data_IF_207494059010
#
_entry.id   IF_207494059010
#
_cell.length_a   1.000
_cell.length_b   1.000
_cell.length_c   1.000
_cell.angle_alpha   90.00
_cell.angle_beta   90.00
_cell.angle_gamma   90.00
#
_symmetry.space_group_name_H-M   'P 1'
#
loop_
_entity.id
_entity.type
_entity.pdbx_description
1 polymer ?
#
# COMPACT_ATOMS: atom_id res chain seq x y z
N UNK A 1 25.65 1.93 -41.16
CA UNK A 1 24.34 2.45 -41.75
C UNK A 1 24.01 3.75 -40.24
N UNK A 2 23.56 5.19 -41.20
CA UNK A 2 23.54 6.09 -40.55
C UNK A 2 22.01 6.58 -40.03
N UNK A 3 22.35 6.71 -38.91
CA UNK A 3 21.09 7.03 -38.15
C UNK A 3 21.07 8.81 -37.94
N UNK A 4 20.76 9.44 -38.91
CA UNK A 4 20.89 10.89 -39.29
C UNK A 4 19.05 11.18 -39.66
N UNK A 5 18.63 12.05 -38.90
CA UNK A 5 17.00 13.13 -39.86
C UNK A 5 16.13 12.15 -39.55
N UNK A 6 15.32 12.34 -38.45
CA UNK A 6 14.18 12.66 -37.87
C UNK A 6 13.73 13.87 -36.75
N UNK A 7 14.10 14.80 -37.26
CA UNK A 7 13.58 16.08 -35.95
C UNK A 7 12.47 16.23 -37.07
N UNK A 8 11.38 15.91 -36.43
CA UNK A 8 9.97 16.01 -37.06
C UNK A 8 9.47 17.11 -36.03
N UNK A 9 8.67 18.42 -36.60
CA UNK A 9 8.18 19.47 -36.20
C UNK A 9 6.89 18.73 -35.81
N UNK A 10 6.36 18.11 -34.97
CA UNK A 10 5.19 18.21 -34.72
C UNK A 10 4.60 19.25 -35.08
N UNK A 11 3.93 19.92 -36.24
CA UNK A 11 2.78 20.81 -36.10
C UNK A 11 1.66 20.49 -35.38
N UNK A 12 1.03 21.10 -34.03
CA UNK A 12 0.29 21.07 -33.65
C UNK A 12 -1.34 21.54 -34.51
N UNK A 13 -1.72 20.83 -35.27
CA UNK A 13 -2.94 20.60 -35.32
C UNK A 13 -4.09 21.01 -34.77
N UNK A 14 -4.22 22.22 -34.39
CA UNK A 14 -5.41 22.96 -33.25
C UNK A 14 -6.38 22.91 -34.26
N UNK A 15 -7.55 21.92 -34.08
CA UNK A 15 -9.34 21.62 -33.76
C UNK A 15 -9.34 22.82 -32.98
N UNK A 16 -10.17 24.03 -33.24
CA UNK A 16 -10.73 25.00 -32.61
C UNK A 16 -11.83 24.11 -31.64
N UNK A 17 -11.92 24.08 -30.67
CA UNK A 17 -12.44 23.78 -29.54
C UNK A 17 -12.14 25.04 -28.38
N UNK A 18 -12.62 26.13 -28.58
CA UNK A 18 -12.60 27.55 -27.75
C UNK A 18 -13.12 27.23 -26.22
N UNK A 19 -12.15 26.64 -25.63
CA UNK A 19 -12.20 26.49 -24.14
C UNK A 19 -10.56 27.15 -24.08
N UNK A 20 -10.31 28.41 -23.30
CA UNK A 20 -9.36 28.61 -22.90
C UNK A 20 -8.69 27.82 -21.73
N UNK A 21 -8.16 26.86 -22.35
CA UNK A 21 -7.31 25.99 -21.65
C UNK A 21 -6.01 26.78 -21.21
N UNK A 22 -6.02 27.30 -19.98
CA UNK A 22 -4.89 27.89 -19.33
C UNK A 22 -3.94 27.02 -19.12
N UNK A 23 -2.64 27.18 -19.93
CA UNK A 23 -1.86 26.44 -19.62
C UNK A 23 -0.81 26.02 -18.75
N UNK A 24 -0.90 25.64 -17.32
CA UNK A 24 -0.28 25.20 -16.17
C UNK A 24 1.20 24.46 -16.46
N UNK A 25 2.08 25.62 -15.87
CA UNK A 25 3.97 24.51 -15.55
C UNK A 25 3.78 23.39 -14.88
N UNK A 26 4.32 22.72 -15.05
CA UNK A 26 5.24 21.41 -14.45
C UNK A 26 6.63 21.31 -14.64
N UNK A 27 6.75 21.90 -13.76
CA UNK A 27 8.76 21.85 -12.95
C UNK A 27 8.92 20.58 -12.67
N UNK A 28 9.95 19.98 -13.46
CA UNK A 28 11.13 18.87 -13.18
C UNK A 28 12.38 19.34 -12.73
N UNK A 29 12.63 18.90 -11.43
CA UNK A 29 14.29 18.88 -11.46
C UNK A 29 14.87 17.74 -10.90
N UNK A 30 15.82 16.70 -11.89
CA UNK A 30 16.16 15.69 -11.46
C UNK A 30 17.47 15.25 -11.11
N UNK A 31 17.42 14.90 -10.12
CA UNK A 31 18.66 14.53 -9.21
C UNK A 31 19.24 13.09 -9.51
N UNK A 32 20.46 12.38 -8.55
CA UNK A 32 20.61 11.44 -8.70
C UNK A 32 20.41 10.79 -7.28
N UNK A 33 20.47 9.74 -6.88
CA UNK A 33 20.32 9.37 -5.07
C UNK A 33 21.40 9.91 -4.14
N UNK A 34 22.50 10.94 -4.84
CA UNK A 34 23.88 11.44 -3.93
C UNK A 34 22.85 13.35 -4.33
N UNK A 35 21.76 13.15 -5.11
CA UNK A 35 21.27 14.86 -4.78
C UNK A 35 22.26 15.60 -5.71
N UNK A 36 22.65 14.50 -6.90
CA UNK A 36 23.56 15.50 -8.10
C UNK A 36 22.77 15.47 -9.14
N UNK A 37 22.52 16.65 -9.94
CA UNK A 37 21.94 16.94 -11.09
C UNK A 37 22.06 16.07 -12.25
N UNK A 38 21.03 15.34 -12.76
CA UNK A 38 21.10 14.40 -13.76
C UNK A 38 20.65 15.17 -14.77
N UNK A 39 21.98 15.77 -15.98
CA UNK A 39 21.43 16.30 -17.20
C UNK A 39 21.17 15.36 -18.19
N UNK A 40 20.67 15.75 -19.31
CA UNK A 40 20.42 14.61 -21.09
C UNK A 40 19.53 13.67 -20.28
N UNK A 41 18.89 13.81 -19.54
CA UNK A 41 17.55 12.51 -19.47
C UNK A 41 16.56 12.70 -20.08
N UNK A 42 15.87 11.98 -20.90
CA UNK A 42 14.51 11.94 -21.60
C UNK A 42 13.48 11.72 -20.51
N UNK A 43 12.63 12.77 -20.62
CA UNK A 43 11.59 12.90 -19.75
C UNK A 43 10.09 13.12 -20.57
N UNK A 44 9.29 12.35 -20.11
CA UNK A 44 8.09 12.19 -20.88
C UNK A 44 6.91 12.12 -19.83
N UNK A 45 6.19 13.41 -20.49
CA UNK A 45 4.44 14.06 -19.42
C UNK A 45 3.72 13.23 -20.33
N UNK A 46 2.85 11.93 -19.69
CA UNK A 46 1.79 11.63 -20.34
C UNK A 46 0.31 11.54 -19.45
N UNK A 47 -0.81 12.14 -20.47
CA UNK A 47 -1.88 12.00 -19.47
C UNK A 47 -2.47 11.10 -19.53
N UNK A 48 -3.27 10.44 -18.33
CA UNK A 48 -4.14 9.20 -18.11
C UNK A 48 -5.14 9.12 -18.94
N UNK A 49 -5.64 10.14 -19.16
CA UNK A 49 -6.71 9.73 -20.54
C UNK A 49 -6.13 10.40 -21.64
N UNK A 50 -6.06 9.87 -23.04
CA UNK A 50 -5.81 10.12 -24.29
C UNK A 50 -6.02 11.38 -24.65
N UNK A 51 -4.24 11.69 -25.02
CA UNK A 51 -4.57 13.19 -25.99
C UNK A 51 -3.11 13.91 -25.55
N UNK A 52 -2.87 13.65 -24.52
CA UNK A 52 -1.02 14.40 -24.26
C UNK A 52 -0.08 13.89 -24.07
N UNK A 53 1.24 12.81 -24.75
CA UNK A 53 2.47 13.08 -24.46
C UNK A 53 3.30 13.87 -24.93
N UNK A 54 3.83 14.24 -24.08
CA UNK A 54 5.23 15.37 -24.65
C UNK A 54 6.61 14.60 -23.98
N UNK A 55 7.32 15.28 -24.55
CA UNK A 55 8.56 14.67 -24.20
C UNK A 55 9.66 15.66 -24.20
N UNK A 56 10.67 16.18 -23.09
CA UNK A 56 11.60 17.22 -23.30
C UNK A 56 12.52 16.34 -22.82
N UNK A 57 13.93 17.05 -22.76
CA UNK A 57 15.28 16.29 -22.25
C UNK A 57 16.03 17.56 -21.26
N UNK A 58 16.33 16.83 -20.23
CA UNK A 58 16.86 17.69 -18.66
C UNK A 58 18.20 18.40 -19.66
N UNK A 59 17.55 19.97 -19.11
CA UNK A 59 19.03 20.65 -19.03
C UNK A 59 20.33 20.48 -17.82
N UNK A 60 21.20 21.03 -18.25
CA UNK A 60 22.47 21.00 -17.49
C UNK A 60 22.27 20.99 -15.98
N UNK A 61 21.47 21.44 -15.70
CA UNK A 61 20.89 22.14 -14.36
C UNK A 61 19.75 20.78 -13.82
N UNK A 62 19.63 19.95 -14.65
CA UNK A 62 18.45 18.80 -14.44
C UNK A 62 17.08 19.05 -14.55
N UNK A 63 16.84 20.41 -14.93
CA UNK A 63 15.81 21.13 -14.79
C UNK A 63 14.47 20.71 -16.29
N UNK A 64 13.53 20.30 -16.13
CA UNK A 64 12.52 20.22 -17.49
C UNK A 64 11.52 21.25 -17.14
N UNK A 65 10.82 21.73 -17.85
CA UNK A 65 9.36 22.44 -17.97
C UNK A 65 8.46 21.84 -18.86
N UNK A 66 6.65 21.52 -18.68
CA UNK A 66 5.93 21.23 -19.46
C UNK A 66 5.01 22.30 -19.15
N UNK A 67 3.92 22.50 -20.60
CA UNK A 67 3.16 23.37 -20.65
C UNK A 67 1.98 22.54 -20.52
N UNK A 68 1.12 22.21 -19.88
CA UNK A 68 0.24 21.33 -19.91
C UNK A 68 -0.97 21.42 -19.81
N UNK A 69 -2.20 21.25 -20.00
CA UNK A 69 -3.80 21.63 -19.45
C UNK A 69 -3.95 20.82 -18.06
N UNK A 70 -4.75 21.28 -16.80
CA UNK A 70 -5.07 20.80 -16.06
C UNK A 70 -5.68 18.67 -16.32
N UNK A 71 -5.43 18.42 -15.64
CA UNK A 71 -5.54 16.89 -15.93
C UNK A 71 -4.89 16.19 -14.67
N UNK A 72 -4.94 14.62 -15.06
CA UNK A 72 -3.91 13.75 -14.50
C UNK A 72 -2.42 13.14 -15.05
N UNK A 73 -1.69 13.18 -14.53
CA UNK A 73 -0.49 12.77 -15.93
C UNK A 73 0.50 11.81 -15.10
N UNK A 74 1.22 10.97 -15.83
CA UNK A 74 2.31 10.17 -15.64
C UNK A 74 3.61 10.68 -16.34
N UNK A 75 5.25 10.84 -15.06
CA UNK A 75 6.23 11.51 -15.31
C UNK A 75 6.66 9.97 -15.63
N UNK A 76 7.44 9.89 -16.70
CA UNK A 76 8.44 8.83 -17.15
C UNK A 76 9.77 9.24 -17.22
N UNK A 77 10.82 8.83 -16.54
CA UNK A 77 12.52 8.98 -16.82
C UNK A 77 12.88 8.37 -17.08
N UNK A 78 14.25 8.61 -18.11
CA UNK A 78 14.74 7.47 -19.03
C UNK A 78 16.19 7.98 -19.20
N UNK A 79 17.62 7.35 -18.55
CA UNK A 79 18.61 8.36 -18.51
C UNK A 79 19.71 6.44 -18.37
N UNK A 80 20.50 6.84 -19.57
CA UNK A 80 21.18 5.47 -19.69
C UNK A 80 22.35 5.64 -18.35
N UNK A 81 22.72 4.90 -17.94
CA UNK A 81 23.23 4.49 -16.47
C UNK A 81 22.26 4.24 -15.01
N UNK A 82 20.84 4.80 -15.18
CA UNK A 82 19.75 4.47 -14.60
C UNK A 82 18.67 3.78 -14.62
N UNK A 83 18.18 3.22 -13.65
CA UNK A 83 16.70 2.81 -13.86
C UNK A 83 15.81 3.66 -14.25
N UNK A 84 14.71 3.21 -14.99
CA UNK A 84 13.70 4.13 -15.28
C UNK A 84 12.62 4.33 -14.32
N UNK A 85 12.49 5.77 -14.36
CA UNK A 85 11.68 6.24 -13.01
C UNK A 85 9.92 6.40 -14.05
N UNK A 86 8.79 5.49 -13.19
CA UNK A 86 8.08 6.38 -13.44
C UNK A 86 7.00 6.70 -12.44
N UNK A 87 6.59 8.14 -12.19
CA UNK A 87 5.91 8.57 -11.33
C UNK A 87 4.44 7.97 -11.42
N UNK A 88 3.97 8.37 -9.67
CA UNK A 88 2.59 8.08 -9.36
C UNK A 88 1.68 9.15 -11.11
N UNK A 89 0.86 8.93 -10.13
CA UNK A 89 -0.54 9.84 -11.05
C UNK A 89 -0.15 11.27 -10.26
N UNK A 90 0.24 12.60 -11.21
CA UNK A 90 0.25 13.65 -11.34
C UNK A 90 -1.13 14.75 -11.45
N UNK A 91 -1.33 14.56 -10.54
CA UNK A 91 -2.69 15.80 -10.59
C UNK A 91 -2.05 17.45 -11.05
N UNK A 92 -2.01 18.00 -12.11
CA UNK A 92 -1.92 19.39 -12.48
C UNK A 92 -3.15 19.65 -12.73
N UNK A 93 -3.74 20.90 -11.30
CA UNK A 93 -4.33 21.48 -10.98
C UNK A 93 -4.36 23.14 -12.06
N UNK A 94 -5.02 24.44 -11.34
CA UNK A 94 -4.64 25.30 -12.08
C UNK A 94 -3.35 26.73 -11.60
N UNK A 95 -2.98 25.80 -10.61
CA UNK A 95 -1.14 26.01 -10.18
C UNK A 95 -0.16 25.03 -10.34
N UNK A 96 1.08 26.04 -10.76
CA UNK A 96 2.29 25.65 -11.29
C UNK A 96 2.49 23.87 -10.48
N UNK A 97 3.31 23.37 -10.82
CA UNK A 97 3.71 22.15 -10.01
C UNK A 97 4.80 21.49 -10.10
N UNK A 98 5.56 21.37 -9.16
CA UNK A 98 7.44 20.77 -8.98
C UNK A 98 7.49 19.69 -8.94
N UNK A 99 8.07 19.02 -9.14
CA UNK A 99 8.20 17.63 -8.70
C UNK A 99 9.93 17.59 -8.85
N UNK A 100 10.34 16.58 -7.70
CA UNK A 100 11.99 16.22 -7.75
C UNK A 100 12.15 14.60 -8.11
N UNK A 101 12.18 14.23 -8.62
CA UNK A 101 12.32 12.81 -9.15
C UNK A 101 13.80 12.51 -8.84
N UNK A 102 13.82 11.22 -8.21
CA UNK A 102 15.72 11.15 -8.22
C UNK A 102 15.89 9.45 -8.91
N UNK A 103 16.88 9.32 -9.07
CA UNK A 103 17.07 8.10 -10.09
C UNK A 103 18.33 7.40 -9.00
N UNK A 104 17.93 6.32 -9.55
CA UNK A 104 18.79 5.35 -8.98
C UNK A 104 19.44 4.20 -10.26
N UNK A 105 21.00 4.06 -9.76
CA UNK A 105 21.21 2.64 -10.91
C UNK A 105 21.40 1.71 -10.21
N UNK A 106 20.73 0.35 -10.98
CA UNK A 106 20.95 -1.03 -10.23
C UNK A 106 21.91 -1.20 -9.53
N UNK A 107 23.18 -0.79 -8.95
CA UNK A 107 24.02 -1.53 -8.65
C UNK A 107 23.62 -0.43 -7.39
N UNK A 108 23.09 0.50 -6.77
CA UNK A 108 22.88 0.84 -5.33
C UNK A 108 21.31 0.50 -5.15
N UNK A 109 20.51 -0.20 -6.01
CA UNK A 109 18.83 -1.10 -5.54
C UNK A 109 19.52 -2.32 -5.26
N UNK A 110 20.72 -2.79 -5.86
CA UNK A 110 21.21 -4.33 -5.17
C UNK A 110 21.45 -4.15 -3.67
N UNK A 111 22.36 -2.90 -4.00
CA UNK A 111 23.24 -2.48 -2.66
C UNK A 111 21.80 -2.77 -1.37
N UNK A 112 21.02 -1.76 -1.56
CA UNK A 112 20.08 -1.84 -0.48
C UNK A 112 19.06 -2.54 -0.33
N UNK A 113 18.54 -3.34 -1.36
CA UNK A 113 17.85 -4.54 -1.02
C UNK A 113 18.66 -5.44 -0.10
N UNK A 114 20.11 -5.96 -0.85
CA UNK A 114 20.55 -7.12 0.38
C UNK A 114 21.07 -6.37 1.36
N UNK A 115 21.40 -5.21 1.31
CA UNK A 115 21.59 -4.53 2.89
C UNK A 115 20.41 -4.98 3.95
N UNK A 116 18.90 -4.59 3.08
CA UNK A 116 17.69 -4.95 4.43
C UNK A 116 17.35 -6.54 4.20
N UNK A 117 17.85 -7.37 3.57
CA UNK A 117 17.76 -8.46 3.59
C UNK A 117 18.66 -9.32 4.87
N UNK A 118 19.84 -8.28 4.73
CA UNK A 118 20.94 -8.78 5.70
C UNK A 118 20.56 -8.40 7.67
N UNK A 119 19.77 -7.24 7.34
CA UNK A 119 19.18 -6.67 8.30
C UNK A 119 18.45 -7.74 9.07
N UNK A 120 17.57 -8.48 7.69
CA UNK A 120 16.11 -8.95 8.03
C UNK A 120 16.80 -10.37 9.01
N UNK A 121 17.92 -10.95 8.02
CA UNK A 121 18.31 -12.54 9.05
C UNK A 121 19.25 -11.79 10.19
N UNK A 122 19.67 -10.94 10.46
CA UNK A 122 20.46 -10.51 11.99
C UNK A 122 19.55 -9.77 12.53
N UNK A 123 18.21 -10.25 12.60
CA UNK A 123 17.16 -9.75 13.22
C UNK A 123 17.15 -8.18 13.80
N UNK A 124 17.37 -7.41 12.69
CA UNK A 124 17.40 -5.98 12.82
C UNK A 124 16.30 -4.89 11.96
N UNK A 125 15.36 -5.60 12.77
CA UNK A 125 13.76 -5.09 11.60
C UNK A 125 13.23 -4.06 11.37
N UNK A 126 14.13 -3.04 12.58
CA UNK A 126 13.84 -1.82 12.04
C UNK A 126 14.79 -1.10 11.32
N UNK A 127 15.73 -1.79 11.04
CA UNK A 127 17.09 -1.08 10.40
C UNK A 127 16.42 -1.74 8.62
N UNK A 128 16.02 -3.02 9.12
CA UNK A 128 15.38 -3.61 7.27
C UNK A 128 14.30 -2.79 6.85
N UNK A 129 13.45 -2.08 7.58
CA UNK A 129 12.35 -1.34 7.37
C UNK A 129 12.59 -0.19 6.56
N UNK A 130 13.52 0.44 7.56
CA UNK A 130 14.56 2.16 6.79
C UNK A 130 14.84 1.89 5.52
N UNK A 131 15.70 0.71 5.35
CA UNK A 131 16.44 0.52 3.90
C UNK A 131 15.17 -0.05 2.49
N UNK A 132 14.06 -0.86 3.36
CA UNK A 132 13.02 -0.70 2.19
C UNK A 132 12.28 0.53 1.71
N UNK A 133 12.03 1.50 3.21
CA UNK A 133 11.49 2.83 3.05
C UNK A 133 12.40 3.39 1.76
N UNK A 134 13.86 3.42 2.22
CA UNK A 134 14.70 4.18 0.99
C UNK A 134 14.35 3.46 -0.23
N UNK A 135 14.35 2.30 -0.26
CA UNK A 135 13.92 1.54 -1.85
C UNK A 135 12.40 2.19 -2.44
N UNK A 136 11.99 2.18 -1.44
CA UNK A 136 10.04 2.93 -1.88
C UNK A 136 10.19 4.24 -2.18
N UNK A 137 11.08 4.99 -1.69
CA UNK A 137 11.48 6.43 -2.49
C UNK A 137 11.55 6.50 -4.02
N UNK A 138 12.27 5.40 -4.32
CA UNK A 138 12.78 5.62 -5.90
C UNK A 138 11.43 4.60 -6.80
N UNK A 139 11.06 3.71 -6.24
CA UNK A 139 9.82 2.57 -6.75
C UNK A 139 8.16 2.82 -5.41
N UNK A 140 7.75 3.72 -5.82
CA UNK A 140 6.69 3.79 -4.97
C UNK A 140 5.27 3.08 -4.99
N UNK A 141 5.72 2.60 -6.19
CA UNK A 141 4.38 1.96 -6.82
C UNK A 141 4.85 0.21 -6.98
N UNK A 142 5.79 -0.35 -5.94
CA UNK A 142 6.60 -1.86 -6.43
C UNK A 142 5.87 -2.43 -4.84
N UNK A 143 4.54 -3.19 -5.23
CA UNK A 143 4.11 -4.13 -4.81
C UNK A 143 5.31 -5.07 -3.53
N UNK A 144 6.30 -5.25 -4.26
CA UNK A 144 6.59 -6.28 -3.62
C UNK A 144 8.23 -5.60 -2.66
N UNK A 145 8.34 -4.42 -2.59
CA UNK A 145 9.04 -3.57 -1.65
C UNK A 145 8.16 -3.33 -0.68
N UNK A 146 7.32 -3.14 -0.56
CA UNK A 146 5.72 -2.75 0.29
C UNK A 146 5.49 -4.10 0.67
N UNK A 147 4.92 -4.92 0.41
CA UNK A 147 5.27 -6.27 1.03
C UNK A 147 6.20 -6.68 1.66
N UNK A 148 7.65 -6.52 1.42
CA UNK A 148 8.97 -6.74 2.38
C UNK A 148 8.98 -5.70 3.56
N UNK A 149 8.44 -4.85 3.53
CA UNK A 149 8.73 -3.48 4.60
C UNK A 149 7.55 -4.33 5.32
N UNK A 150 6.18 -4.52 4.98
CA UNK A 150 5.09 -4.91 5.64
C UNK A 150 5.39 -6.31 6.67
N UNK A 151 6.44 -7.55 6.22
CA UNK A 151 7.22 -8.38 6.67
C UNK A 151 7.92 -7.63 8.01
N UNK A 152 8.66 -6.86 7.23
CA UNK A 152 9.45 -5.86 8.49
C UNK A 152 9.09 -5.41 9.60
N UNK A 153 8.17 -5.11 9.52
CA UNK A 153 7.19 -4.25 10.68
C UNK A 153 6.66 -5.41 11.27
N UNK A 154 5.69 -6.87 10.94
CA UNK A 154 5.53 -7.45 11.30
C UNK A 154 6.38 -8.19 12.29
N UNK A 155 7.55 -8.04 11.69
CA UNK A 155 8.90 -8.62 12.41
C UNK A 155 9.15 -7.89 13.89
N UNK A 156 9.13 -6.76 13.91
CA UNK A 156 9.34 -5.93 14.69
C UNK A 156 8.30 -5.58 15.82
N UNK A 157 6.85 -6.41 15.47
CA UNK A 157 5.49 -6.61 16.41
C UNK A 157 5.24 -5.29 15.92
N UNK A 158 5.01 -4.27 15.21
CA UNK A 158 4.65 -3.00 14.67
C UNK A 158 3.49 -3.73 13.65
N UNK A 159 1.91 -3.91 14.30
CA UNK A 159 1.03 -4.51 13.45
C UNK A 159 0.36 -3.35 12.47
N UNK A 160 0.31 -2.12 13.08
CA UNK A 160 -0.12 -1.39 12.66
C UNK A 160 0.08 -0.40 11.13
N UNK A 161 1.86 -0.60 11.60
CA UNK A 161 2.47 -0.34 10.34
C UNK A 161 2.86 -1.31 9.35
N UNK A 162 2.10 -2.45 9.74
CA UNK A 162 2.44 -3.80 8.67
C UNK A 162 1.44 -3.58 8.34
N UNK A 163 0.11 -3.82 8.36
CA UNK A 163 -1.37 -3.54 8.03
C UNK A 163 -1.19 -2.06 6.51
N UNK A 164 -0.80 -1.48 6.84
CA UNK A 164 -0.62 0.17 6.30
C UNK A 164 0.51 0.11 5.16
N UNK A 165 1.32 -0.56 5.34
CA UNK A 165 2.51 -1.16 4.35
C UNK A 165 2.11 -2.96 3.13
N UNK A 166 1.08 -3.71 3.99
CA UNK A 166 0.71 -4.13 3.23
C UNK A 166 -0.85 -4.02 1.73
N UNK A 167 -1.14 -3.12 2.28
CA UNK A 167 -2.31 -2.63 1.99
C UNK A 167 -1.80 -2.06 0.70
N UNK A 168 -0.88 -1.20 1.34
CA UNK A 168 -0.16 -0.85 -0.51
C UNK A 168 0.47 -1.83 -1.67
N UNK A 169 1.18 -2.74 -0.88
CA UNK A 169 1.58 -3.77 -1.53
C UNK A 169 0.24 -4.87 -2.27
N UNK A 170 -0.76 -5.04 -1.67
CA UNK A 170 -2.02 -5.33 -2.77
C UNK A 170 -2.59 -4.45 -3.59
N UNK A 171 -2.61 -3.20 -2.94
CA UNK A 171 -3.17 -1.94 -3.86
C UNK A 171 -2.17 -1.78 -5.67
N UNK A 172 -0.90 -2.23 -5.14
CA UNK A 172 -0.11 -2.33 -6.37
C UNK A 172 -0.29 -3.42 -6.86
N UNK A 173 -0.23 -4.47 -6.42
CA UNK A 173 -0.20 -6.04 -7.17
C UNK A 173 -0.83 -6.91 -6.56
N UNK A 174 -2.24 -7.46 -7.16
CA UNK A 174 -2.72 -8.36 -6.40
C UNK A 174 -2.56 -9.29 -5.97
N UNK A 175 -1.34 -9.99 -6.37
CA UNK A 175 -0.55 -11.14 -5.81
C UNK A 175 -0.59 -11.47 -4.26
N UNK A 176 -0.79 -10.03 -3.58
CA UNK A 176 -0.84 -9.86 -1.85
C UNK A 176 -1.48 -9.72 -1.50
N UNK A 177 -3.01 -9.77 -2.14
CA UNK A 177 -4.58 -9.72 -1.20
C UNK A 177 -4.33 -10.54 -0.35
N UNK A 178 -3.93 -11.76 -0.69
CA UNK A 178 -3.77 -13.16 0.23
C UNK A 178 -3.06 -13.11 1.65
N UNK A 179 -1.79 -12.21 1.17
CA UNK A 179 -0.95 -11.36 2.30
C UNK A 179 -1.54 -10.75 3.39
N UNK A 180 -2.43 -9.64 2.67
CA UNK A 180 -3.23 -8.61 3.24
C UNK A 180 -3.59 -9.24 4.52
N UNK A 181 -4.97 -10.48 3.55
CA UNK A 181 -5.91 -11.01 4.38
C UNK A 181 -5.50 -10.99 5.50
N UNK A 182 -4.05 -12.14 5.84
CA UNK A 182 -3.79 -13.01 6.64
C UNK A 182 -3.09 -11.95 8.33
N UNK A 183 -2.23 -10.37 7.43
CA UNK A 183 -1.98 -9.61 8.00
C UNK A 183 -2.85 -8.86 9.01
N UNK A 184 -4.10 -8.53 8.29
CA UNK A 184 -5.28 -7.70 8.58
C UNK A 184 -5.87 -8.97 9.54
N UNK A 185 -6.06 -9.97 9.22
CA UNK A 185 -6.78 -10.77 9.75
C UNK A 185 -6.94 -11.33 11.46
N UNK A 186 -4.43 -11.41 11.56
CA UNK A 186 -3.74 -11.69 12.38
C UNK A 186 -4.21 -10.60 13.46
N UNK A 187 -3.61 -9.02 13.18
CA UNK A 187 -3.44 -7.97 13.76
C UNK A 187 -5.06 -7.64 14.92
N UNK A 188 -6.69 -7.74 13.74
CA UNK A 188 -7.54 -7.80 14.43
C UNK A 188 -7.69 -8.40 15.23
N UNK A 189 -7.51 -9.68 15.19
CA UNK A 189 -7.56 -10.98 16.25
C UNK A 189 -6.91 -10.51 17.40
N UNK A 190 -5.68 -9.95 17.53
CA UNK A 190 -4.68 -9.89 18.61
C UNK A 190 -5.19 -8.49 19.26
N UNK A 191 -6.15 -7.22 18.73
CA UNK A 191 -6.50 -6.62 19.33
C UNK A 191 -7.86 -6.81 19.94
N UNK A 192 -8.60 -7.60 19.26
CA UNK A 192 -9.93 -7.95 19.78
C UNK A 192 -9.61 -8.83 21.03
N UNK A 193 -8.31 -9.58 21.43
CA UNK A 193 -8.32 -10.49 22.49
C UNK A 193 -7.84 -9.37 23.72
N UNK A 194 -6.93 -8.02 23.36
CA UNK A 194 -6.38 -6.75 24.07
C UNK A 194 -7.62 -6.20 24.70
N UNK A 195 -8.57 -5.89 23.78
CA UNK A 195 -9.78 -4.92 23.78
C UNK A 195 -11.23 -6.19 24.96
N UNK A 196 -10.92 -7.45 24.97
CA UNK A 196 -11.85 -8.32 25.10
C UNK A 196 -11.42 -8.63 26.96
N UNK A 197 -10.25 -8.40 27.05
CA UNK A 197 -9.41 -8.25 28.31
C UNK A 197 -9.14 -7.00 29.00
N UNK A 198 -9.29 -5.86 28.21
CA UNK A 198 -9.62 -4.54 28.72
C UNK A 198 -11.06 -4.43 29.41
N UNK A 199 -12.11 -5.55 29.00
CA UNK A 199 -13.07 -5.01 28.96
C UNK A 199 -14.28 -3.96 27.68
N UNK A 200 -13.60 -3.93 27.01
CA UNK A 200 -14.34 -3.04 25.88
C UNK A 200 -14.56 -3.83 24.86
N UNK A 201 -15.94 -4.27 25.55
CA UNK A 201 -16.43 -5.68 24.69
C UNK A 201 -17.26 -5.20 23.16
N UNK A 202 -17.60 -3.66 23.13
CA UNK A 202 -17.98 -3.26 21.79
C UNK A 202 -16.79 -3.17 20.48
N UNK A 203 -15.41 -2.00 21.17
CA UNK A 203 -14.54 -2.62 20.40
C UNK A 203 -14.01 -3.97 19.97
N UNK A 204 -14.00 -4.95 21.01
CA UNK A 204 -13.91 -6.03 20.75
C UNK A 204 -13.84 -6.77 19.43
N UNK A 205 -15.79 -6.81 19.43
CA UNK A 205 -16.41 -7.03 18.41
C UNK A 205 -16.08 -6.57 17.17
N UNK A 206 -15.88 -5.25 17.04
CA UNK A 206 -15.31 -4.51 16.12
C UNK A 206 -14.40 -5.72 15.62
N UNK A 207 -13.29 -5.59 16.52
CA UNK A 207 -11.90 -6.26 16.25
C UNK A 207 -12.55 -7.70 15.53
N UNK A 208 -12.43 -8.52 16.04
CA UNK A 208 -13.01 -9.93 15.78
C UNK A 208 -13.67 -10.15 14.44
N UNK A 209 -14.39 -8.76 14.48
CA UNK A 209 -15.80 -8.92 12.97
C UNK A 209 -14.60 -8.94 12.13
N UNK A 210 -13.73 -7.39 11.85
CA UNK A 210 -12.69 -7.44 10.74
C UNK A 210 -11.59 -8.65 11.04
N UNK A 211 -11.54 -9.53 11.69
CA UNK A 211 -10.75 -10.85 11.90
C UNK A 211 -11.37 -11.71 11.02
N UNK A 212 -12.72 -11.88 10.79
CA UNK A 212 -13.85 -12.97 10.69
C UNK A 212 -13.71 -12.56 9.46
N UNK A 213 -14.00 -11.39 8.70
CA UNK A 213 -14.19 -10.64 7.70
C UNK A 213 -12.74 -11.22 6.41
N UNK A 214 -11.56 -11.01 7.06
CA UNK A 214 -10.24 -11.48 6.72
C UNK A 214 -10.45 -12.90 6.41
N UNK A 215 -10.80 -13.62 7.33
CA UNK A 215 -10.51 -15.02 7.23
C UNK A 215 -12.06 -15.86 7.68
N UNK A 216 -13.20 -15.72 7.07
CA UNK A 216 -14.15 -16.61 7.32
C UNK A 216 -13.96 -17.70 7.87
N UNK A 217 -12.99 -18.61 8.04
CA UNK A 217 -12.34 -19.69 8.38
C UNK A 217 -11.78 -19.78 9.37
N UNK A 218 -11.24 -18.69 10.43
CA UNK A 218 -10.88 -18.80 11.26
C UNK A 218 -11.32 -18.78 12.58
N UNK A 219 -11.95 -20.00 13.38
CA UNK A 219 -12.64 -20.57 14.70
C UNK A 219 -12.47 -19.58 15.49
N UNK A 220 -11.01 -19.39 15.88
CA UNK A 220 -11.13 -18.50 17.40
C UNK A 220 -11.46 -16.72 17.50
N UNK A 221 -11.52 -16.47 16.48
CA UNK A 221 -12.27 -15.03 15.85
C UNK A 221 -13.61 -15.15 15.85
N UNK A 222 -14.57 -16.03 15.71
CA UNK A 222 -15.61 -16.39 16.09
C UNK A 222 -15.73 -16.84 17.43
N UNK A 223 -15.33 -17.16 18.07
CA UNK A 223 -15.19 -18.10 19.69
C UNK A 223 -14.98 -16.41 20.63
N UNK A 224 -13.99 -15.33 19.91
CA UNK A 224 -13.99 -13.73 20.68
C UNK A 224 -15.08 -12.98 20.50
N UNK A 225 -15.93 -13.24 19.79
CA UNK A 225 -16.94 -12.61 18.89
C UNK A 225 -18.38 -13.23 20.32
N UNK A 226 -18.46 -14.36 20.38
CA UNK A 226 -19.11 -14.97 21.02
C UNK A 226 -19.30 -14.42 22.34
N UNK A 227 -17.91 -14.58 22.85
CA UNK A 227 -17.81 -13.95 24.12
C UNK A 227 -17.38 -12.54 24.47
N UNK A 228 -17.68 -11.64 23.23
CA UNK A 228 -17.57 -10.12 23.68
C UNK A 228 -19.35 -9.73 23.37
N UNK A 229 -19.97 -10.26 22.74
CA UNK A 229 -21.64 -10.60 22.84
C UNK A 229 -22.04 -10.94 24.11
N UNK A 230 -21.74 -12.13 24.81
CA UNK A 230 -22.00 -12.58 25.69
C UNK A 230 -21.82 -11.56 27.18
N UNK A 231 -20.54 -10.84 27.37
CA UNK A 231 -20.19 -9.83 28.12
C UNK A 231 -20.95 -8.92 28.18
N UNK A 232 -21.83 -8.89 27.12
CA UNK A 232 -22.56 -7.31 26.70
C UNK A 232 -23.98 -7.86 27.29
N UNK A 233 -24.63 -9.15 27.12
CA UNK A 233 -25.72 -9.77 27.14
C UNK A 233 -26.60 -10.05 26.10
N UNK A 234 -25.61 -9.94 24.72
CA UNK A 234 -26.42 -10.26 23.86
C UNK A 234 -25.94 -11.74 23.26
N UNK A 235 -27.16 -12.66 23.99
CA UNK A 235 -26.64 -13.76 23.92
C UNK A 235 -27.46 -14.65 22.64
N UNK A 236 -28.61 -14.06 21.98
CA UNK A 236 -28.44 -14.62 20.59
C UNK A 236 -27.36 -14.38 19.64
N UNK A 237 -26.66 -13.29 19.70
CA UNK A 237 -25.25 -13.30 18.69
C UNK A 237 -24.56 -14.00 19.53
N UNK A 238 -24.18 -14.23 20.49
CA UNK A 238 -23.39 -14.91 21.02
C UNK A 238 -23.19 -16.24 21.02
N UNK A 239 -24.44 -16.80 20.90
CA UNK A 239 -24.72 -18.58 20.25
C UNK A 239 -24.39 -18.64 18.65
N UNK A 240 -24.93 -17.64 17.79
CA UNK A 240 -24.95 -17.74 16.72
C UNK A 240 -23.28 -17.67 16.49
N UNK A 241 -22.38 -16.63 17.05
CA UNK A 241 -20.73 -17.06 16.91
C UNK A 241 -19.50 -18.22 17.50
N UNK A 242 -20.87 -18.74 18.50
CA UNK A 242 -20.01 -19.72 18.96
C UNK A 242 -20.83 -20.96 18.58
N UNK A 243 -21.38 -21.31 17.72
CA UNK A 243 -22.21 -22.42 17.06
C UNK A 243 -21.36 -22.35 16.04
N UNK A 244 -20.80 -20.91 15.11
CA UNK A 244 -20.07 -21.30 14.11
C UNK A 244 -18.66 -21.87 14.52
N UNK A 245 -18.15 -21.34 16.08
CA UNK A 245 -16.62 -21.70 16.47
C UNK A 245 -16.32 -22.99 16.36
N UNK A 246 -17.46 -23.99 16.75
CA UNK A 246 -17.49 -25.37 16.90
C UNK A 246 -17.67 -25.95 15.59
N UNK A 247 -18.60 -25.88 14.82
CA UNK A 247 -18.78 -26.23 13.28
C UNK A 247 -17.39 -26.09 12.72
N UNK A 248 -16.59 -25.18 12.90
CA UNK A 248 -15.09 -24.80 11.95
C UNK A 248 -13.93 -25.43 13.02
N UNK A 249 -14.00 -26.26 13.82
CA UNK A 249 -13.64 -26.36 15.24
C UNK A 249 -14.08 -27.75 15.94
N UNK A 250 -15.31 -28.41 15.55
CA UNK A 250 -15.78 -29.63 15.94
C UNK A 250 -15.20 -30.48 17.05
N UNK A 251 -13.76 -30.58 17.42
CA UNK A 251 -13.47 -31.11 18.38
C UNK A 251 -12.65 -30.44 19.43
N UNK A 252 -13.05 -29.21 19.34
CA UNK A 252 -12.59 -28.13 20.54
C UNK A 252 -13.27 -28.40 21.73
N UNK A 253 -13.19 -28.39 22.81
CA UNK A 253 -13.94 -28.60 24.26
C UNK A 253 -14.49 -27.66 24.60
N UNK A 254 -12.92 -26.34 24.71
CA UNK A 254 -13.50 -25.13 24.89
C UNK A 254 -14.78 -24.65 24.48
N UNK A 255 -14.73 -24.54 22.46
CA UNK A 255 -15.84 -23.98 22.09
C UNK A 255 -17.20 -25.14 22.51
N UNK A 256 -17.18 -25.89 22.87
CA UNK A 256 -18.67 -26.73 23.16
C UNK A 256 -19.12 -26.78 24.44
N UNK A 257 -18.19 -26.28 25.28
CA UNK A 257 -18.53 -26.30 27.00
C UNK A 257 -19.03 -24.68 27.15
N UNK A 258 -18.60 -23.45 26.38
CA UNK A 258 -19.00 -22.30 26.21
C UNK A 258 -20.64 -22.24 25.28
N UNK A 259 -20.48 -23.07 24.33
CA UNK A 259 -21.88 -23.57 23.50
C UNK A 259 -22.87 -23.75 24.36
N UNK A 260 -22.77 -24.80 25.60
CA UNK A 260 -23.91 -25.24 26.07
C UNK A 260 -24.29 -24.50 27.34
N UNK A 261 -23.32 -23.18 27.99
CA UNK A 261 -23.39 -22.25 29.41
C UNK A 261 -23.87 -21.33 28.45
N UNK A 262 -24.13 -20.85 27.19
CA UNK A 262 -24.47 -19.56 26.47
C UNK A 262 -25.95 -20.24 26.48
N UNK A 263 -26.10 -21.69 26.25
CA UNK A 263 -27.74 -21.73 25.79
C UNK A 263 -28.74 -21.89 27.44
N UNK A 264 -28.16 -22.57 28.26
CA UNK A 264 -28.73 -22.38 29.58
C UNK A 264 -28.14 -20.43 30.00
N UNK A 265 -27.70 -19.63 29.75
CA UNK A 265 -28.03 -18.59 29.96
C UNK A 265 -29.36 -18.03 29.44
N UNK A 266 -29.04 -17.69 28.14
CA UNK A 266 -29.98 -17.79 27.16
C UNK A 266 -31.39 -17.83 27.58
N UNK A 267 -31.80 -19.33 28.02
CA UNK A 267 -32.97 -19.81 28.87
C UNK A 267 -33.24 -19.24 29.63
N UNK A 268 -32.32 -18.72 30.74
CA UNK A 268 -32.48 -17.91 31.98
C UNK A 268 -32.83 -16.87 31.94
N UNK A 269 -32.65 -16.06 30.73
CA UNK A 269 -32.54 -14.99 30.71
C UNK A 269 -34.07 -14.42 30.22
N UNK A 270 -35.45 -15.68 29.66
CA UNK A 270 -36.52 -15.48 29.34
C UNK A 270 -37.49 -15.88 30.24
N UNK A 271 -37.12 -16.05 31.51
CA UNK A 271 -37.49 -15.89 32.56
C UNK A 271 -37.75 -14.96 33.19
#
# INVERSE_FOLDING_TARGET
MSWKKYVWTVAVLLLSVSANLIAVQVNVKITDHQGQVVEAAETRLVSVQPGVDVVAISSKTGEVQFDVASGAYKLMIRKAGFLPVVSRELTVGDAPVSVEPKLITQTVLDKLTKDAEEAVKKKKHKEAAELYKQVLTYFPQDGGFWANLAAAYRMDNDMDRAMAAIEQASKYDAQFQTLEKEIVGTAAYEAGKKQLSQREFPKAVDSFGKSVKADPTYAPAFYGLALSYANQGMYPQALENIQKAVELSPNDAQYKDIHERLKKAMASSRK
#
